data_IF_571446335270
#
_entry.id   IF_571446335270
#
_cell.length_a   1.000
_cell.length_b   1.000
_cell.length_c   1.000
_cell.angle_alpha   90.00
_cell.angle_beta   90.00
_cell.angle_gamma   90.00
#
_symmetry.space_group_name_H-M   'P 1'
#
loop_
_entity.id
_entity.type
_entity.pdbx_description
1 polymer ?
#
# COMPACT_ATOMS: atom_id res chain seq x y z
N UNK A 1 19.03 23.49 -21.91
CA UNK A 1 20.15 23.15 -21.22
C UNK A 1 19.42 22.64 -19.72
N UNK A 2 19.84 21.21 -19.60
CA UNK A 2 18.91 20.79 -18.31
C UNK A 2 19.71 20.95 -17.38
N UNK A 3 19.11 21.50 -15.93
CA UNK A 3 19.69 22.50 -14.90
C UNK A 3 20.90 21.47 -14.13
N UNK A 4 20.81 19.72 -14.55
CA UNK A 4 21.92 18.85 -14.49
C UNK A 4 23.56 19.27 -14.62
N UNK A 5 23.41 20.39 -15.91
CA UNK A 5 24.70 21.45 -16.81
C UNK A 5 25.21 22.30 -16.14
N UNK A 6 23.86 22.88 -15.42
CA UNK A 6 24.68 24.50 -15.16
C UNK A 6 25.14 24.32 -13.24
N UNK A 7 24.88 23.03 -12.68
CA UNK A 7 25.16 22.97 -11.14
C UNK A 7 26.93 21.59 -11.41
N UNK A 8 27.37 21.11 -12.54
CA UNK A 8 28.28 20.25 -12.61
C UNK A 8 29.49 21.44 -13.24
N UNK A 9 28.99 22.47 -13.58
CA UNK A 9 29.74 23.64 -13.93
C UNK A 9 30.37 24.81 -13.12
N UNK A 10 30.18 24.38 -11.81
CA UNK A 10 30.24 25.23 -10.56
C UNK A 10 31.21 24.25 -10.16
N UNK A 11 32.46 24.63 -10.49
CA UNK A 11 34.22 24.16 -9.99
C UNK A 11 34.56 24.49 -8.96
N UNK A 12 34.62 23.46 -8.05
CA UNK A 12 35.41 23.89 -6.93
C UNK A 12 37.15 24.07 -7.30
N UNK A 13 37.63 25.46 -6.56
CA UNK A 13 39.10 25.66 -6.92
C UNK A 13 39.86 24.13 -6.55
N UNK A 14 40.60 23.76 -7.48
CA UNK A 14 41.57 22.11 -7.40
C UNK A 14 41.81 22.08 -5.86
N UNK A 15 41.72 21.86 -5.06
CA UNK A 15 42.49 21.43 -3.72
C UNK A 15 44.17 20.61 -3.96
N UNK A 16 44.69 21.70 -3.86
CA UNK A 16 46.10 21.03 -4.18
C UNK A 16 46.29 19.80 -3.83
N UNK A 17 46.05 19.41 -4.73
CA UNK A 17 47.02 17.73 -5.08
C UNK A 17 47.60 17.30 -6.10
N UNK A 18 49.21 17.59 -5.50
CA UNK A 18 50.57 17.78 -6.41
C UNK A 18 50.81 16.39 -6.22
N UNK A 19 50.41 15.64 -7.81
CA UNK A 19 50.86 14.36 -8.07
C UNK A 19 50.36 14.14 -9.55
N UNK A 20 51.48 14.24 -10.37
CA UNK A 20 51.43 13.46 -11.90
C UNK A 20 49.88 14.09 -12.44
N UNK A 21 50.30 14.23 -13.40
CA UNK A 21 49.31 14.85 -14.84
C UNK A 21 48.50 14.12 -15.31
N UNK A 22 49.03 12.84 -15.60
CA UNK A 22 47.68 12.53 -15.91
C UNK A 22 46.76 11.13 -15.93
N UNK A 23 46.54 11.03 -14.77
CA UNK A 23 45.11 10.68 -14.23
C UNK A 23 44.20 11.49 -13.68
N UNK A 24 44.42 12.89 -13.53
CA UNK A 24 43.34 14.13 -13.62
C UNK A 24 42.63 14.57 -14.64
N UNK A 25 43.52 14.23 -15.68
CA UNK A 25 42.75 14.55 -17.00
C UNK A 25 42.39 13.26 -17.26
N UNK A 26 42.80 12.33 -17.21
CA UNK A 26 41.60 10.75 -17.54
C UNK A 26 40.46 11.06 -16.79
N UNK A 27 40.37 11.48 -15.50
CA UNK A 27 39.21 11.23 -14.80
C UNK A 27 38.28 12.28 -15.23
N UNK A 28 38.52 13.27 -15.55
CA UNK A 28 37.78 14.38 -15.93
C UNK A 28 37.11 14.89 -17.23
N UNK A 29 38.12 13.85 -18.03
CA UNK A 29 37.23 13.64 -19.60
C UNK A 29 36.12 12.21 -19.53
N UNK A 30 36.47 11.31 -18.22
CA UNK A 30 35.37 9.73 -17.40
C UNK A 30 34.10 10.67 -17.51
N UNK A 31 34.28 11.91 -16.44
CA UNK A 31 33.36 12.24 -15.91
C UNK A 31 32.00 13.40 -17.24
N UNK A 32 32.79 13.82 -17.92
CA UNK A 32 32.40 14.60 -18.91
C UNK A 32 31.32 13.31 -19.82
N UNK A 33 32.57 12.83 -20.45
CA UNK A 33 32.10 11.29 -21.36
C UNK A 33 30.35 10.87 -20.31
N UNK A 34 30.55 10.72 -18.94
CA UNK A 34 29.61 10.34 -17.97
C UNK A 34 28.05 11.12 -18.19
N UNK A 35 28.38 12.47 -18.26
CA UNK A 35 27.58 13.92 -18.57
C UNK A 35 26.94 13.28 -20.19
N UNK A 36 27.88 12.99 -21.01
CA UNK A 36 27.23 12.90 -22.51
C UNK A 36 26.34 11.83 -21.97
N UNK A 37 27.21 10.49 -21.88
CA UNK A 37 26.09 9.35 -21.91
C UNK A 37 24.44 9.35 -21.38
N UNK A 38 24.55 10.51 -20.38
CA UNK A 38 23.42 10.23 -19.32
C UNK A 38 22.37 11.16 -20.43
N UNK A 39 22.66 12.61 -20.98
CA UNK A 39 21.98 13.24 -21.98
C UNK A 39 21.84 12.15 -23.40
N UNK A 40 22.60 11.05 -23.70
CA UNK A 40 22.04 10.21 -24.60
C UNK A 40 21.22 9.22 -24.13
N UNK A 41 20.77 9.24 -22.71
CA UNK A 41 20.03 7.89 -22.07
C UNK A 41 20.73 6.72 -22.07
N UNK A 42 21.84 6.70 -21.86
CA UNK A 42 23.05 5.70 -21.57
C UNK A 42 23.08 5.60 -20.01
N UNK A 43 22.33 5.34 -19.66
CA UNK A 43 22.26 5.42 -18.13
C UNK A 43 23.33 3.92 -17.70
N UNK A 44 23.92 3.11 -18.08
CA UNK A 44 24.66 1.90 -17.76
C UNK A 44 25.76 2.28 -17.87
N UNK A 45 26.04 2.43 -19.05
CA UNK A 45 27.31 2.86 -19.27
C UNK A 45 28.04 4.19 -18.48
N UNK A 46 26.84 5.19 -18.79
CA UNK A 46 27.10 6.49 -17.31
C UNK A 46 27.46 5.66 -15.69
N UNK A 47 27.07 4.85 -15.29
CA UNK A 47 27.41 4.52 -14.12
C UNK A 47 28.94 4.19 -14.11
N UNK A 48 29.64 2.89 -14.96
CA UNK A 48 29.88 2.67 -14.74
C UNK A 48 31.77 3.95 -15.50
N UNK A 49 31.36 4.84 -15.69
CA UNK A 49 32.27 5.82 -16.25
C UNK A 49 32.49 6.79 -14.99
N UNK A 50 31.56 6.88 -14.13
CA UNK A 50 31.04 7.99 -12.93
C UNK A 50 31.90 6.78 -11.68
N UNK A 51 31.21 5.44 -11.98
CA UNK A 51 32.35 4.21 -10.78
C UNK A 51 34.01 4.61 -10.90
N UNK A 52 34.36 4.76 -11.96
CA UNK A 52 35.83 5.31 -12.23
C UNK A 52 36.04 6.44 -11.69
N UNK A 53 35.16 7.79 -12.26
CA UNK A 53 35.53 8.76 -11.28
C UNK A 53 35.42 8.70 -9.98
N UNK A 54 34.73 8.35 -9.29
CA UNK A 54 34.62 8.11 -7.80
C UNK A 54 35.80 7.36 -7.33
N UNK A 55 36.56 6.07 -7.97
CA UNK A 55 37.25 5.87 -7.68
C UNK A 55 38.64 6.96 -7.61
N UNK A 56 38.95 7.69 -8.69
CA UNK A 56 39.94 8.38 -8.61
C UNK A 56 39.62 10.08 -7.80
N UNK A 57 38.64 10.64 -7.73
CA UNK A 57 38.58 10.99 -6.90
C UNK A 57 36.50 11.13 -5.69
N UNK A 58 36.88 9.98 -4.60
CA UNK A 58 36.06 9.60 -3.91
C UNK A 58 34.97 11.15 -2.96
N UNK A 59 35.79 11.85 -3.14
CA UNK A 59 35.72 13.41 -2.15
C UNK A 59 34.36 14.34 -3.30
N UNK A 60 34.52 14.05 -4.52
CA UNK A 60 33.64 15.08 -5.53
C UNK A 60 32.08 13.83 -5.54
N UNK A 61 31.57 14.28 -4.52
CA UNK A 61 29.68 14.46 -4.04
C UNK A 61 29.03 14.79 -5.40
N UNK A 62 29.72 15.09 -6.57
CA UNK A 62 29.09 15.29 -8.04
C UNK A 62 28.87 14.07 -8.84
N UNK A 63 29.95 13.03 -8.27
CA UNK A 63 30.05 11.99 -9.04
C UNK A 63 29.38 10.94 -8.67
N UNK A 64 29.02 11.20 -7.28
CA UNK A 64 27.70 10.13 -6.84
C UNK A 64 26.52 10.70 -7.15
N UNK A 65 26.10 12.06 -6.99
CA UNK A 65 24.83 12.40 -7.17
C UNK A 65 24.32 12.36 -8.87
N UNK A 66 25.60 12.28 -9.66
CA UNK A 66 25.20 11.95 -11.20
C UNK A 66 25.18 10.36 -11.24
N UNK A 67 25.76 9.82 -10.59
CA UNK A 67 25.46 8.26 -10.75
C UNK A 67 24.22 7.55 -9.81
N UNK A 68 24.03 8.75 -9.14
CA UNK A 68 22.35 8.34 -8.08
C UNK A 68 21.28 8.33 -9.33
N UNK A 69 21.45 9.73 -9.94
CA UNK A 69 20.61 9.69 -10.76
C UNK A 69 20.76 8.66 -11.49
N UNK A 70 21.67 8.03 -12.56
CA UNK A 70 21.65 6.65 -13.77
C UNK A 70 21.04 5.74 -13.02
N UNK A 71 21.43 5.42 -11.70
CA UNK A 71 20.49 4.66 -10.84
C UNK A 71 19.19 5.06 -10.36
N UNK A 72 18.55 5.88 -10.77
CA UNK A 72 17.11 6.42 -10.50
C UNK A 72 16.52 5.87 -12.05
N UNK A 73 17.35 5.85 -13.11
CA UNK A 73 16.79 6.27 -14.15
C UNK A 73 16.56 4.78 -14.64
N UNK A 74 17.58 3.56 -14.07
CA UNK A 74 17.66 2.43 -14.18
C UNK A 74 16.63 1.52 -13.41
N UNK A 75 15.83 2.17 -12.03
CA UNK A 75 15.17 2.01 -11.23
C UNK A 75 15.83 1.15 -10.19
N UNK A 76 16.87 1.19 -10.31
CA UNK A 76 17.90 0.87 -9.11
C UNK A 76 17.91 1.66 -7.59
N UNK A 77 16.68 1.54 -7.12
CA UNK A 77 16.26 2.86 -6.10
C UNK A 77 17.35 2.35 -4.38
N UNK A 78 17.59 1.73 -4.52
CA UNK A 78 18.75 1.27 -3.26
C UNK A 78 19.64 1.74 -3.37
N UNK A 79 20.76 1.28 -4.60
CA UNK A 79 22.12 2.29 -4.66
C UNK A 79 22.27 3.80 -4.98
N UNK A 80 20.89 3.96 -5.91
CA UNK A 80 20.41 5.57 -6.09
C UNK A 80 20.42 6.39 -4.63
N UNK A 81 19.90 5.56 -3.49
CA UNK A 81 19.71 5.96 -2.03
C UNK A 81 20.96 6.17 -1.51
N UNK A 82 21.91 5.34 -1.60
CA UNK A 82 23.31 4.77 -1.20
C UNK A 82 24.30 6.16 -1.52
N UNK A 83 24.09 5.86 -3.03
CA UNK A 83 24.77 7.71 -3.51
C UNK A 83 24.49 8.94 -3.40
N UNK A 84 23.24 9.01 -3.13
CA UNK A 84 22.78 10.59 -2.91
C UNK A 84 23.04 10.77 -1.10
N UNK A 85 22.98 9.29 -0.40
CA UNK A 85 23.24 10.20 1.00
C UNK A 85 24.74 10.28 1.55
N UNK A 86 25.71 9.46 0.96
CA UNK A 86 27.03 9.88 0.73
C UNK A 86 27.14 11.02 -0.01
N UNK A 87 26.62 11.60 -1.25
CA UNK A 87 26.40 12.85 -1.40
C UNK A 87 25.76 13.68 -0.44
N UNK A 88 25.08 14.02 -0.19
CA UNK A 88 24.59 14.72 0.99
C UNK A 88 25.77 14.27 2.50
N UNK A 89 26.37 13.34 3.04
CA UNK A 89 27.62 13.41 3.90
C UNK A 89 28.70 14.39 3.64
N UNK A 90 29.14 14.04 2.32
CA UNK A 90 30.27 14.84 1.54
C UNK A 90 30.15 16.73 1.29
N UNK A 91 28.76 16.58 1.18
CA UNK A 91 28.41 18.18 0.59
C UNK A 91 26.58 18.64 1.62
N UNK A 92 26.29 18.70 2.84
CA UNK A 92 25.53 18.52 3.41
C UNK A 92 24.10 20.18 2.57
N UNK A 93 25.01 20.83 2.27
CA UNK A 93 24.44 22.25 1.53
C UNK A 93 24.24 22.17 0.15
N UNK A 94 24.26 20.87 -0.43
CA UNK A 94 23.86 20.72 -1.80
C UNK A 94 22.46 20.17 -1.89
N UNK A 95 21.39 21.10 -2.25
CA UNK A 95 20.52 21.21 -2.39
C UNK A 95 20.09 19.53 -3.51
N UNK A 96 20.75 19.49 -4.81
CA UNK A 96 20.39 18.13 -5.42
C UNK A 96 20.50 17.00 -5.00
N UNK A 97 21.45 16.58 -3.94
CA UNK A 97 21.94 15.69 -3.04
C UNK A 97 20.47 15.18 -2.70
N UNK A 98 19.84 16.31 -1.82
CA UNK A 98 19.03 16.44 -1.17
C UNK A 98 17.73 15.35 -2.16
N UNK A 99 17.95 15.92 -3.54
CA UNK A 99 16.56 16.18 -4.17
C UNK A 99 16.47 14.67 -5.01
N UNK A 100 18.24 14.06 -5.33
CA UNK A 100 18.56 12.67 -5.60
C UNK A 100 17.92 11.41 -4.51
N UNK A 101 18.25 12.28 -3.17
CA UNK A 101 17.77 11.44 -1.82
C UNK A 101 16.18 10.75 -2.03
N UNK A 102 15.31 11.86 -2.35
CA UNK A 102 14.12 11.88 -2.05
C UNK A 102 13.73 11.59 -3.31
N UNK A 103 13.91 11.83 -4.89
CA UNK A 103 13.88 10.83 -5.61
C UNK A 103 13.89 9.31 -5.62
N UNK A 104 14.84 8.61 -5.24
CA UNK A 104 15.30 7.66 -4.68
C UNK A 104 13.87 6.97 -3.38
N UNK A 105 13.59 7.69 -2.76
CA UNK A 105 13.01 7.06 -1.68
C UNK A 105 11.28 6.93 -2.42
N UNK A 106 11.08 8.23 -2.94
CA UNK A 106 9.78 7.93 -4.09
C UNK A 106 9.83 6.82 -4.86
N UNK A 107 10.58 6.24 -5.51
CA UNK A 107 10.89 4.97 -6.30
C UNK A 107 10.78 3.68 -5.52
N UNK A 108 10.71 3.75 -3.77
CA UNK A 108 10.78 3.18 -3.10
C UNK A 108 9.64 2.96 -2.73
N UNK A 109 8.53 4.07 -2.53
CA UNK A 109 7.56 4.35 -2.04
C UNK A 109 7.60 4.66 -0.79
N UNK A 110 8.89 5.05 -0.01
CA UNK A 110 8.91 6.21 1.39
C UNK A 110 8.39 7.15 1.30
N UNK A 111 7.41 7.60 1.12
CA UNK A 111 7.12 8.87 0.35
C UNK A 111 6.90 9.61 1.76
N UNK A 112 6.65 9.70 2.98
CA UNK A 112 7.10 10.66 4.00
C UNK A 112 8.92 10.80 4.31
N UNK A 113 9.24 10.12 4.14
CA UNK A 113 11.16 10.30 4.09
C UNK A 113 11.48 10.93 2.86
N UNK A 114 10.64 10.96 1.77
CA UNK A 114 10.84 11.69 -0.03
C UNK A 114 10.39 13.22 0.64
N UNK A 115 9.30 13.68 1.65
CA UNK A 115 9.26 14.55 1.92
C UNK A 115 9.95 15.50 2.58
N UNK A 116 10.30 14.60 3.58
CA UNK A 116 11.67 15.30 4.63
C UNK A 116 12.54 16.10 3.75
N UNK A 117 13.18 14.79 2.42
CA UNK A 117 14.30 15.28 1.69
C UNK A 117 13.89 16.58 0.98
N UNK A 118 12.28 16.70 0.08
CA UNK A 118 12.25 17.57 -0.69
C UNK A 118 12.26 18.94 -0.23
N UNK A 119 11.43 18.63 1.18
CA UNK A 119 11.52 19.99 2.32
C UNK A 119 13.22 20.66 2.40
N UNK A 120 13.60 19.58 2.22
CA UNK A 120 15.24 20.03 2.67
C UNK A 120 15.73 20.81 1.59
N UNK A 121 15.54 20.05 0.27
CA UNK A 121 15.70 20.93 -0.99
C UNK A 121 15.15 22.24 -0.96
N UNK A 122 13.72 22.67 -0.74
CA UNK A 122 13.28 23.45 -0.67
C UNK A 122 13.94 24.59 0.79
N UNK A 123 14.53 23.69 1.31
CA UNK A 123 15.10 25.00 2.61
C UNK A 123 16.56 26.24 2.43
N UNK A 124 17.19 25.04 0.78
CA UNK A 124 18.33 24.95 0.46
C UNK A 124 18.31 26.03 -0.68
N UNK A 125 16.79 25.90 -1.83
CA UNK A 125 16.81 26.12 -2.81
C UNK A 125 15.52 26.64 -3.06
N UNK A 126 14.59 27.44 -2.27
CA UNK A 126 13.59 28.33 -2.43
C UNK A 126 12.70 27.63 -3.69
N UNK A 127 13.36 28.34 -4.98
CA UNK A 127 12.78 28.51 -5.82
C UNK A 127 12.51 27.20 -6.57
N UNK A 128 12.84 25.93 -5.98
CA UNK A 128 13.28 25.14 -6.82
C UNK A 128 11.66 24.18 -7.21
N UNK A 129 11.06 24.77 -8.19
CA UNK A 129 9.87 23.86 -8.49
C UNK A 129 9.37 23.10 -8.88
N UNK A 130 10.49 22.12 -9.42
CA UNK A 130 10.74 20.93 -9.56
C UNK A 130 10.30 19.76 -7.92
N UNK A 131 11.58 20.19 -6.86
CA UNK A 131 11.08 19.99 -5.71
C UNK A 131 9.59 20.50 -5.07
N UNK A 132 9.17 21.62 -5.27
CA UNK A 132 7.98 22.00 -4.71
C UNK A 132 6.84 21.19 -5.45
N UNK A 133 6.97 20.77 -7.25
CA UNK A 133 5.56 19.66 -7.37
C UNK A 133 5.74 17.67 -6.70
N UNK A 134 7.24 17.70 -6.80
CA UNK A 134 7.45 16.57 -5.98
C UNK A 134 7.15 16.32 -4.52
N UNK A 135 7.29 17.56 -3.34
CA UNK A 135 6.89 17.49 -2.61
C UNK A 135 5.28 17.24 -2.62
N UNK A 136 4.76 17.74 -3.39
CA UNK A 136 3.06 17.99 -3.39
C UNK A 136 2.61 16.52 -3.89
N UNK A 137 3.53 15.95 -4.79
CA UNK A 137 3.63 14.33 -5.18
C UNK A 137 3.77 13.75 -3.84
N UNK A 138 4.45 13.51 -3.51
CA UNK A 138 5.07 12.61 -2.28
C UNK A 138 3.58 13.10 -1.37
N UNK A 139 3.18 14.15 -0.50
CA UNK A 139 1.88 14.38 0.18
C UNK A 139 0.70 13.91 -0.39
N UNK A 140 0.49 13.25 -1.67
CA UNK A 140 -0.56 13.09 -2.04
C UNK A 140 -0.48 11.62 -2.44
N UNK A 141 0.84 11.10 -2.57
CA UNK A 141 1.15 9.70 -2.20
C UNK A 141 0.35 8.78 -0.96
N UNK A 142 0.72 9.76 -0.05
CA UNK A 142 1.00 9.64 1.24
C UNK A 142 -0.52 9.42 1.73
N UNK A 143 -1.28 10.38 1.21
CA UNK A 143 -2.98 10.43 1.51
C UNK A 143 -3.67 9.04 0.61
N UNK A 144 -2.89 8.73 -0.56
CA UNK A 144 -3.35 7.49 -1.24
C UNK A 144 -2.90 6.40 -0.45
N UNK A 145 -2.38 6.40 0.28
CA UNK A 145 -1.62 5.18 1.49
C UNK A 145 -2.84 4.90 2.36
N UNK A 146 -3.40 6.32 3.01
CA UNK A 146 -4.28 5.79 3.96
C UNK A 146 -5.56 6.36 3.56
N UNK A 147 -5.79 5.81 2.14
CA UNK A 147 -7.03 5.49 1.31
C UNK A 147 -7.63 6.32 0.79
N UNK A 148 -7.66 7.98 0.30
CA UNK A 148 -8.18 8.61 -0.42
C UNK A 148 -7.83 8.43 -1.58
N UNK A 149 -8.99 9.26 -2.33
CA UNK A 149 -8.88 9.14 -3.84
C UNK A 149 -8.03 9.96 -4.28
N UNK A 150 -7.42 10.03 -5.21
CA UNK A 150 -6.21 11.19 -5.70
C UNK A 150 -6.84 12.24 -5.81
N UNK A 151 -8.09 12.35 -6.62
CA UNK A 151 -8.83 14.14 -6.57
C UNK A 151 -9.03 14.60 -5.29
N UNK A 152 -9.48 13.84 -4.38
CA UNK A 152 -9.90 13.97 -3.27
C UNK A 152 -8.45 14.78 -2.03
N UNK A 153 -7.38 13.84 -2.20
CA UNK A 153 -6.34 14.03 -1.62
C UNK A 153 -5.43 15.69 -2.27
N UNK A 154 -5.57 15.75 -3.76
CA UNK A 154 -5.57 16.93 -4.07
C UNK A 154 -6.21 18.46 -3.50
N UNK A 155 -7.41 18.14 -3.52
CA UNK A 155 -7.91 19.14 -3.33
C UNK A 155 -8.00 19.49 -1.63
N UNK A 156 -7.62 18.37 -1.02
CA UNK A 156 -7.66 18.41 0.59
C UNK A 156 -6.36 18.73 0.62
N UNK A 157 -5.03 18.65 -0.14
CA UNK A 157 -4.04 19.79 -0.05
C UNK A 157 -4.15 20.88 -0.22
N UNK A 158 -4.64 21.63 -1.02
CA UNK A 158 -5.03 23.10 -0.97
C UNK A 158 -5.80 23.57 0.13
N UNK A 159 -6.32 22.76 0.41
CA UNK A 159 -6.70 23.53 2.29
C UNK A 159 -6.34 23.53 3.10
N UNK A 160 -5.23 21.82 3.39
CA UNK A 160 -4.52 22.00 4.22
C UNK A 160 -2.82 21.33 4.10
N UNK A 161 -1.89 22.47 3.98
CA UNK A 161 -0.66 22.41 3.59
C UNK A 161 0.07 21.08 3.79
N UNK A 162 -0.10 20.05 4.51
CA UNK A 162 0.28 19.10 5.78
C UNK A 162 -0.83 17.71 5.33
N UNK A 163 0.01 16.80 5.40
CA UNK A 163 -0.59 15.18 5.42
C UNK A 163 -1.23 14.93 6.98
N UNK A 164 -0.10 15.06 8.20
CA UNK A 164 -0.85 15.11 9.20
C UNK A 164 -2.43 15.92 9.47
N UNK A 165 -1.85 17.18 8.67
CA UNK A 165 -2.82 18.47 8.96
C UNK A 165 -4.63 18.10 8.42
N UNK A 166 -4.69 17.44 7.14
CA UNK A 166 -5.34 16.73 6.91
C UNK A 166 -6.52 15.68 6.72
N UNK A 167 -5.37 14.73 8.01
CA UNK A 167 -5.67 13.57 8.83
C UNK A 167 -6.83 13.89 10.01
N UNK A 168 -5.99 14.86 10.46
CA UNK A 168 -6.35 15.25 11.84
C UNK A 168 -7.95 15.65 11.47
N UNK A 169 -8.05 16.75 10.59
CA UNK A 169 -9.17 17.44 10.21
C UNK A 169 -10.07 16.19 9.52
N UNK A 170 -9.74 15.13 8.83
CA UNK A 170 -10.74 14.07 8.43
C UNK A 170 -10.96 13.09 10.13
N UNK A 171 -10.44 13.42 11.11
CA UNK A 171 -10.53 12.31 12.14
C UNK A 171 -11.64 13.30 12.93
N UNK A 172 -11.71 14.55 13.12
CA UNK A 172 -12.64 15.54 13.75
C UNK A 172 -14.06 15.54 12.61
N UNK A 173 -13.91 15.40 11.65
CA UNK A 173 -14.94 14.90 10.92
C UNK A 173 -15.98 14.04 11.04
N UNK A 174 -14.99 12.81 11.41
CA UNK A 174 -15.58 11.24 12.08
C UNK A 174 -16.12 11.82 13.74
N UNK A 175 -15.57 12.48 14.19
CA UNK A 175 -16.37 13.25 15.27
C UNK A 175 -16.66 14.06 15.72
N UNK A 176 -17.26 15.05 14.93
CA UNK A 176 -18.01 16.22 14.57
C UNK A 176 -19.29 16.17 13.48
N UNK A 177 -19.27 15.36 12.49
CA UNK A 177 -20.06 15.29 11.55
C UNK A 177 -21.15 13.92 11.78
N UNK A 178 -22.31 13.86 12.26
CA UNK A 178 -23.18 12.71 12.01
C UNK A 178 -23.66 13.81 10.34
N UNK A 179 -24.31 12.84 9.56
CA UNK A 179 -24.51 13.10 8.66
C UNK A 179 -23.53 13.44 7.60
N UNK A 180 -22.81 13.55 6.39
CA UNK A 180 -23.96 12.67 5.33
C UNK A 180 -22.94 11.63 4.37
N UNK A 181 -23.48 10.80 3.59
CA UNK A 181 -22.69 9.55 3.17
C UNK A 181 -21.43 8.79 2.97
N UNK A 182 -21.63 7.24 3.53
CA UNK A 182 -20.97 6.84 2.35
C UNK A 182 -19.71 5.34 3.23
N UNK A 183 -19.22 6.06 4.71
CA UNK A 183 -18.61 4.52 5.26
C UNK A 183 -18.97 4.90 6.73
N UNK A 184 -20.57 3.79 6.14
CA UNK A 184 -20.76 3.07 7.50
C UNK A 184 -19.81 1.61 7.74
N UNK A 185 -19.84 1.88 9.25
CA UNK A 185 -18.90 1.02 9.79
C UNK A 185 -19.33 -0.59 10.05
N UNK A 186 -18.74 -1.64 10.44
CA UNK A 186 -19.43 -3.13 10.71
C UNK A 186 -20.27 -2.63 12.06
N UNK A 187 -21.77 -2.69 11.31
CA UNK A 187 -22.56 -2.62 12.48
C UNK A 187 -23.80 -1.29 12.71
N UNK A 188 -23.08 -0.62 12.13
CA UNK A 188 -24.30 0.67 11.79
C UNK A 188 -25.68 0.24 11.50
N UNK A 189 -26.48 0.98 11.89
CA UNK A 189 -27.63 0.73 11.50
C UNK A 189 -28.08 1.43 9.83
N UNK A 190 -28.07 0.71 9.21
CA UNK A 190 -28.39 1.14 7.43
C UNK A 190 -29.95 1.04 7.05
N UNK A 191 -30.50 1.57 5.86
CA UNK A 191 -31.80 1.26 5.66
C UNK A 191 -31.84 0.28 4.39
N UNK A 192 -30.34 0.22 4.11
CA UNK A 192 -30.19 -1.61 3.41
C UNK A 192 -30.31 -2.62 4.44
N UNK A 193 -31.09 -3.80 4.00
CA UNK A 193 -30.74 -5.21 4.55
C UNK A 193 -30.23 -6.01 3.26
N UNK A 194 -29.52 -6.72 3.79
CA UNK A 194 -28.86 -8.51 2.98
C UNK A 194 -29.90 -9.22 3.91
N UNK A 195 -30.52 -9.99 3.04
CA UNK A 195 -31.38 -11.71 2.94
C UNK A 195 -30.71 -12.58 2.77
N UNK A 196 -29.77 -13.40 3.16
CA UNK A 196 -29.70 -14.79 2.83
C UNK A 196 -30.33 -15.69 2.63
N UNK A 197 -30.28 -16.70 1.89
CA UNK A 197 -30.86 -18.23 2.01
C UNK A 197 -32.48 -18.48 1.34
N UNK A 198 -32.39 -17.41 0.43
CA UNK A 198 -33.24 -17.06 -0.54
C UNK A 198 -33.54 -18.04 -1.84
N UNK A 199 -34.53 -19.34 -1.49
CA UNK A 199 -34.32 -20.69 -2.23
C UNK A 199 -35.22 -19.84 -3.72
N UNK A 200 -35.23 -20.23 -4.36
CA UNK A 200 -35.98 -20.29 -6.27
C UNK A 200 -37.21 -20.32 -5.89
N UNK A 201 -37.80 -20.78 -4.93
CA UNK A 201 -39.60 -21.07 -4.43
C UNK A 201 -39.98 -19.70 -3.31
N UNK A 202 -38.91 -18.77 -3.55
CA UNK A 202 -39.26 -17.75 -2.60
C UNK A 202 -39.59 -16.07 -3.50
N UNK A 203 -40.47 -16.08 -3.85
CA UNK A 203 -41.10 -14.43 -4.58
C UNK A 203 -40.84 -13.59 -3.85
N UNK A 204 -40.57 -12.41 -4.63
CA UNK A 204 -40.51 -10.92 -4.08
C UNK A 204 -41.87 -10.77 -3.65
N UNK A 205 -43.05 -11.00 -3.89
CA UNK A 205 -44.06 -10.96 -3.01
C UNK A 205 -44.34 -11.50 -1.50
N UNK A 206 -43.78 -12.47 -1.83
CA UNK A 206 -43.82 -13.00 -0.21
C UNK A 206 -42.86 -12.48 0.97
N UNK A 207 -41.38 -11.89 -0.04
CA UNK A 207 -40.67 -11.23 0.96
C UNK A 207 -41.34 -9.80 1.32
N UNK A 208 -42.11 -8.89 0.43
CA UNK A 208 -42.62 -7.91 0.52
C UNK A 208 -43.67 -8.11 1.44
N UNK A 209 -44.59 -9.16 1.79
CA UNK A 209 -45.67 -9.30 2.57
C UNK A 209 -45.03 -9.35 4.37
N UNK A 210 -43.69 -10.12 3.91
CA UNK A 210 -43.18 -10.29 5.37
C UNK A 210 -42.38 -9.17 6.42
N UNK A 211 -41.64 -8.47 5.40
CA UNK A 211 -40.99 -7.22 5.55
C UNK A 211 -41.73 -6.13 5.79
N UNK A 212 -43.03 -6.08 5.43
CA UNK A 212 -43.66 -5.21 5.20
C UNK A 212 -44.55 -4.93 6.52
N UNK A 213 -44.45 -6.45 7.18
CA UNK A 213 -44.91 -6.55 8.99
C UNK A 213 -44.22 -5.43 9.54
N UNK A 214 -42.74 -5.17 9.31
CA UNK A 214 -41.78 -4.18 9.96
C UNK A 214 -41.50 -2.79 9.50
N UNK A 215 -42.17 -2.61 8.66
CA UNK A 215 -42.14 -1.14 8.14
C UNK A 215 -42.40 -1.00 6.80
N UNK A 216 -42.35 0.42 6.59
CA UNK A 216 -42.17 0.93 4.82
C UNK A 216 -40.73 0.75 4.25
N UNK A 217 -41.32 -0.52 3.28
CA UNK A 217 -40.51 -0.94 1.95
C UNK A 217 -40.22 -0.10 0.78
N UNK A 218 -39.13 0.75 0.48
CA UNK A 218 -38.71 1.37 -0.70
C UNK A 218 -38.83 0.59 -2.36
N UNK A 219 -38.13 -0.44 -2.12
CA UNK A 219 -37.72 -1.16 -2.93
C UNK A 219 -36.78 -2.83 -2.40
N UNK A 220 -37.65 -3.66 -3.00
CA UNK A 220 -36.97 -5.05 -2.79
C UNK A 220 -35.87 -5.94 -4.33
N UNK A 221 -35.15 -6.06 -4.20
CA UNK A 221 -34.07 -6.88 -5.22
C UNK A 221 -33.74 -8.29 -4.73
N UNK A 222 -34.27 -9.26 -5.78
CA UNK A 222 -34.18 -10.52 -5.18
C UNK A 222 -33.21 -11.12 -6.24
N UNK A 223 -31.87 -11.54 -6.15
CA UNK A 223 -30.76 -12.37 -6.73
C UNK A 223 -31.03 -13.94 -6.23
N UNK A 224 -32.14 -14.39 -6.95
CA UNK A 224 -31.87 -16.19 -7.61
C UNK A 224 -30.31 -16.98 -6.96
N UNK A 225 -29.67 -16.46 -8.63
CA UNK A 225 -28.24 -17.07 -8.60
C UNK A 225 -27.06 -16.78 -7.41
N UNK A 226 -27.58 -16.13 -6.22
CA UNK A 226 -26.75 -15.64 -5.41
C UNK A 226 -27.34 -16.22 -3.74
N UNK A 227 -28.64 -16.67 -4.17
CA UNK A 227 -29.80 -17.30 -3.10
C UNK A 227 -29.56 -16.24 -2.12
N UNK A 228 -29.75 -14.97 -2.42
CA UNK A 228 -30.19 -13.92 -1.56
C UNK A 228 -30.77 -12.72 -2.01
N UNK A 229 -31.25 -11.66 -1.40
CA UNK A 229 -32.02 -10.74 -1.47
C UNK A 229 -31.67 -9.22 -0.82
N UNK A 230 -32.04 -8.18 -1.38
CA UNK A 230 -31.66 -7.27 -0.85
C UNK A 230 -32.74 -5.87 -0.62
N UNK A 231 -33.24 -5.49 0.71
CA UNK A 231 -34.39 -5.03 0.81
C UNK A 231 -34.02 -3.86 1.48
N UNK A 232 -34.53 -2.58 0.68
CA UNK A 232 -34.62 -1.29 1.58
C UNK A 232 -35.67 -0.63 1.65
N UNK A 233 -35.40 0.04 3.50
CA UNK A 233 -36.66 0.69 3.99
C UNK A 233 -36.34 2.23 3.98
N UNK A 234 -37.58 2.92 4.25
CA UNK A 234 -37.53 4.13 4.73
C UNK A 234 -37.08 4.67 5.29
N UNK A 235 -37.14 4.31 6.43
CA UNK A 235 -36.62 4.37 7.49
C UNK A 235 -34.87 3.42 8.35
N UNK A 236 -34.16 3.78 8.78
CA UNK A 236 -32.97 3.01 9.23
C UNK A 236 -33.60 2.17 10.91
N UNK A 237 -34.78 2.84 11.20
CA UNK A 237 -34.90 2.59 12.89
C UNK A 237 -36.09 0.81 12.18
N UNK A 238 -36.95 1.13 11.27
CA UNK A 238 -37.37 -0.03 10.51
C UNK A 238 -36.92 -0.86 9.95
N UNK A 239 -35.44 -0.75 9.38
CA UNK A 239 -34.48 -1.95 8.95
C UNK A 239 -33.74 -2.74 10.15
N UNK A 240 -33.50 -1.85 11.02
CA UNK A 240 -32.88 -2.34 12.63
C UNK A 240 -33.91 -3.23 13.39
N UNK A 241 -35.34 -3.02 13.09
CA UNK A 241 -36.22 -3.65 13.64
C UNK A 241 -36.67 -4.96 13.13
N UNK A 242 -36.76 -4.71 11.90
CA UNK A 242 -36.75 -5.62 10.93
C UNK A 242 -35.62 -7.14 10.95
N UNK A 243 -34.50 -6.13 11.13
CA UNK A 243 -33.05 -7.36 11.56
C UNK A 243 -33.33 -7.89 12.20
N UNK A 244 -33.98 -7.30 13.54
CA UNK A 244 -33.99 -8.00 14.63
C UNK A 244 -34.91 -9.31 14.67
N UNK A 245 -36.33 -8.75 14.47
CA UNK A 245 -37.85 -9.38 14.34
C UNK A 245 -37.21 -10.77 13.07
N UNK A 246 -36.34 -10.41 12.24
CA UNK A 246 -36.65 -11.10 10.88
C UNK A 246 -35.45 -12.56 11.09
N UNK A 247 -34.17 -12.12 11.37
CA UNK A 247 -32.93 -12.78 10.93
C UNK A 247 -33.36 -14.32 12.24
N UNK A 248 -33.29 -15.17 10.95
CA UNK A 248 -33.55 -17.05 11.80
C UNK A 248 -34.60 -17.01 11.27
N UNK A 249 -35.92 -16.20 10.99
CA UNK A 249 -37.00 -16.62 10.36
C UNK A 249 -37.23 -17.68 9.50
N UNK A 250 -37.91 -18.66 9.91
CA UNK A 250 -37.84 -20.24 9.48
C UNK A 250 -39.15 -20.37 8.02
N UNK A 251 -38.90 -19.74 6.93
CA UNK A 251 -39.77 -20.18 5.61
C UNK A 251 -40.09 -21.28 4.90
N UNK A 252 -41.14 -22.28 5.00
CA UNK A 252 -40.53 -23.31 4.29
C UNK A 252 -38.87 -24.09 4.73
N UNK A 253 -38.82 -24.56 5.88
CA UNK A 253 -37.69 -25.37 6.49
C UNK A 253 -36.62 -24.50 6.16
N UNK A 254 -36.50 -23.21 5.72
CA UNK A 254 -35.40 -22.31 5.68
C UNK A 254 -35.17 -21.43 6.55
N UNK A 255 -33.81 -21.25 6.98
CA UNK A 255 -33.67 -19.97 8.05
C UNK A 255 -33.55 -18.78 7.05
N UNK A 256 -34.29 -17.70 7.02
CA UNK A 256 -33.57 -16.55 6.59
C UNK A 256 -32.29 -16.11 7.67
N UNK A 257 -31.14 -15.33 6.95
CA UNK A 257 -30.09 -14.92 7.30
C UNK A 257 -30.31 -13.25 7.28
N UNK A 258 -30.94 -12.00 8.26
CA UNK A 258 -31.01 -10.88 7.65
C UNK A 258 -29.97 -10.29 8.29
N UNK A 259 -28.79 -9.43 7.86
CA UNK A 259 -27.76 -8.61 8.29
C UNK A 259 -27.89 -7.56 7.54
N UNK A 260 -27.18 -6.62 7.22
CA UNK A 260 -26.37 -5.26 7.38
C UNK A 260 -25.39 -5.68 6.14
N UNK A 261 -25.45 -5.05 5.10
CA UNK A 261 -24.60 -5.58 4.05
C UNK A 261 -23.01 -4.98 3.93
N UNK A 262 -22.32 -6.00 4.74
CA UNK A 262 -20.60 -5.75 5.79
C UNK A 262 -19.87 -5.56 4.19
N UNK A 263 -19.33 -4.58 3.49
CA UNK A 263 -18.16 -4.35 2.70
C UNK A 263 -16.86 -4.82 3.57
N UNK A 264 -16.87 -6.38 2.91
CA UNK A 264 -15.75 -7.38 3.27
C UNK A 264 -15.36 -7.44 3.93
N UNK A 265 -14.39 -8.96 4.15
CA UNK A 265 -14.06 -9.77 4.80
C UNK A 265 -12.67 -9.57 5.74
N UNK A 266 -12.65 -9.13 6.57
CA UNK A 266 -11.00 -8.56 6.92
C UNK A 266 -10.54 -9.68 7.63
N UNK A 267 -9.24 -9.50 7.18
CA UNK A 267 -7.80 -10.63 7.93
C UNK A 267 -7.86 -10.41 9.07
N UNK A 268 -7.74 -11.44 10.03
CA UNK A 268 -8.03 -11.26 11.87
C UNK A 268 -6.55 -11.40 11.94
N UNK A 269 -6.13 -9.63 12.27
CA UNK A 269 -4.66 -10.31 13.16
C UNK A 269 -4.69 -9.89 14.64
N UNK A 270 -4.93 -10.78 15.10
CA UNK A 270 -4.94 -10.97 17.08
C UNK A 270 -3.63 -10.46 17.65
N UNK A 271 -4.18 -9.14 18.49
CA UNK A 271 -2.96 -8.33 19.04
C UNK A 271 -3.41 -8.83 20.66
N UNK A 272 -2.67 -10.11 21.83
CA UNK A 272 -3.21 -10.02 22.59
C UNK A 272 -2.66 -9.19 24.27
N UNK A 273 -3.57 -8.61 25.24
CA UNK A 273 -3.45 -8.24 26.45
C UNK A 273 -3.55 -8.98 27.35
N UNK A 274 -2.20 -8.66 28.01
CA UNK A 274 -1.73 -9.52 29.54
C UNK A 274 -3.39 -10.01 30.38
N UNK A 275 -3.05 -11.30 30.79
CA UNK A 275 -2.63 -11.47 32.63
C UNK A 275 -3.65 -10.80 33.17
N UNK A 276 -4.29 -11.92 34.46
CA UNK A 276 -4.00 -13.07 35.04
C UNK A 276 -5.01 -13.31 35.69
N UNK A 277 -5.18 -14.96 36.91
CA UNK A 277 -6.24 -16.00 36.88
C UNK A 277 -6.90 -16.29 38.43
N UNK A 278 -7.14 -17.38 38.77
CA UNK A 278 -7.38 -18.45 38.59
C UNK A 278 -8.99 -19.71 38.69
N UNK A 279 -9.39 -20.74 38.21
CA UNK A 279 -9.97 -21.79 39.29
C UNK A 279 -10.02 -23.22 38.35
N UNK A 280 -9.45 -24.06 38.48
CA UNK A 280 -9.14 -25.88 38.44
C UNK A 280 -10.38 -26.29 37.11
N UNK A 281 -10.11 -27.11 36.80
CA UNK A 281 -9.07 -28.62 36.95
C UNK A 281 -9.01 -29.19 35.72
N UNK A 282 -8.25 -29.79 35.83
CA UNK A 282 -7.55 -31.19 35.23
C UNK A 282 -8.31 -31.85 33.93
N UNK A 283 -7.50 -32.61 32.74
CA UNK A 283 -6.09 -32.66 32.54
C UNK A 283 -6.10 -33.95 31.07
N UNK A 284 -5.62 -33.89 30.18
CA UNK A 284 -5.39 -35.00 29.28
C UNK A 284 -5.27 -34.53 28.25
N UNK A 285 -3.82 -35.10 27.38
CA UNK A 285 -2.34 -34.80 26.84
C UNK A 285 -2.54 -34.23 25.41
N UNK A 286 -1.45 -33.73 25.51
CA UNK A 286 -0.92 -32.94 24.19
C UNK A 286 -1.07 -33.00 22.86
N UNK A 287 -1.90 -32.64 21.89
CA UNK A 287 -1.83 -32.13 20.41
C UNK A 287 -1.14 -31.19 19.85
N UNK A 288 -0.22 -31.29 19.30
CA UNK A 288 0.66 -30.36 19.15
C UNK A 288 0.10 -29.45 17.72
N UNK A 289 0.71 -28.19 17.30
CA UNK A 289 -0.11 -27.30 16.67
C UNK A 289 -0.38 -27.71 14.60
N UNK A 290 -1.54 -27.92 14.64
CA UNK A 290 -1.60 -28.31 13.18
C UNK A 290 -1.05 -27.71 12.22
N UNK A 291 0.37 -28.25 11.41
CA UNK A 291 0.90 -27.76 10.21
C UNK A 291 -0.03 -27.60 9.15
N UNK A 292 -0.70 -26.09 9.17
CA UNK A 292 -1.36 -26.03 7.72
C UNK A 292 -0.11 -25.02 7.32
N UNK A 293 0.66 -25.50 6.40
CA UNK A 293 1.68 -24.61 5.49
C UNK A 293 2.09 -25.47 4.53
N UNK A 294 2.44 -24.91 2.92
CA UNK A 294 2.84 -25.64 2.23
C UNK A 294 3.71 -26.51 2.80
N UNK A 295 4.07 -28.13 1.51
CA UNK A 295 5.01 -28.83 1.82
C UNK A 295 6.01 -28.43 0.17
N UNK A 296 7.26 -28.41 0.73
CA UNK A 296 8.16 -28.07 -0.60
C UNK A 296 7.57 -26.68 -1.57
N UNK A 297 7.87 -25.55 -0.91
CA UNK A 297 7.31 -24.38 -1.27
C UNK A 297 5.72 -24.07 -1.72
N UNK A 298 5.40 -25.00 -2.50
CA UNK A 298 3.94 -24.86 -3.59
C UNK A 298 3.13 -26.08 -3.35
N UNK A 299 3.29 -27.09 -2.79
CA UNK A 299 2.29 -28.78 -3.15
C UNK A 299 0.90 -28.16 -1.93
N UNK A 300 0.48 -29.23 -2.20
CA UNK A 300 -0.79 -28.91 -1.20
C UNK A 300 -0.75 -30.31 0.09
N UNK A 301 -0.77 -29.67 1.05
CA UNK A 301 -0.82 -30.68 1.97
C UNK A 301 -1.88 -31.74 1.78
N UNK A 302 -3.11 -31.13 1.62
CA UNK A 302 -3.96 -32.06 1.83
C UNK A 302 -4.35 -33.69 0.28
N UNK A 303 -3.79 -33.05 -0.55
CA UNK A 303 -3.78 -33.21 -2.07
C UNK A 303 -3.04 -34.93 -1.42
N UNK A 304 -1.94 -34.69 -0.47
CA UNK A 304 -0.18 -35.56 -0.31
C UNK A 304 -0.89 -36.66 0.74
N UNK A 305 -1.60 -35.90 1.80
CA UNK A 305 -2.23 -37.00 2.71
C UNK A 305 -3.75 -37.28 2.16
N UNK A 306 -5.07 -36.85 2.73
CA UNK A 306 -6.57 -37.64 2.64
C UNK A 306 -7.28 -37.11 1.16
N UNK A 307 -6.36 -36.94 -0.26
CA UNK A 307 -7.38 -35.66 -0.78
C UNK A 307 -7.50 -34.46 -0.72
N UNK A 308 -7.57 -33.46 -1.73
CA UNK A 308 -7.81 -32.03 -1.28
C UNK A 308 -9.32 -31.64 -2.33
N UNK A 309 -10.33 -31.49 -0.81
CA UNK A 309 -11.20 -31.17 -1.33
C UNK A 309 -11.75 -30.20 -2.83
N UNK A 310 -11.11 -28.97 -2.99
CA UNK A 310 -10.91 -27.95 -3.68
C UNK A 310 -10.44 -28.41 -4.81
N UNK A 311 -10.24 -29.94 -5.14
CA UNK A 311 -10.16 -30.63 -6.93
C UNK A 311 -8.93 -29.44 -7.53
N UNK A 312 -9.44 -29.08 -8.92
CA UNK A 312 -8.75 -28.16 -9.55
C UNK A 312 -8.36 -27.08 -9.60
N UNK A 313 -9.21 -26.24 -8.13
CA UNK A 313 -9.47 -25.32 -7.95
C UNK A 313 -8.72 -25.26 -6.57
N UNK A 314 -7.82 -25.66 -6.55
CA UNK A 314 -6.85 -25.22 -4.87
C UNK A 314 -5.89 -24.67 -5.51
N UNK A 315 -5.41 -23.71 -4.52
CA UNK A 315 -4.32 -22.69 -4.07
C UNK A 315 -3.00 -23.45 -4.44
N UNK A 316 -2.91 -24.68 -3.95
CA UNK A 316 -1.64 -25.07 -4.17
C UNK A 316 -1.50 -26.39 -4.84
N UNK A 317 -0.35 -26.05 -5.63
CA UNK A 317 -0.11 -27.42 -6.69
C UNK A 317 -0.13 -28.68 -6.59
N UNK A 318 -1.37 -29.26 -7.62
CA UNK A 318 -1.24 -31.04 -7.44
C UNK A 318 -0.51 -31.38 -8.21
N UNK A 319 0.37 -32.49 -7.63
CA UNK A 319 1.66 -32.90 -8.39
C UNK A 319 0.22 -34.48 -8.44
N UNK A 320 0.24 -35.07 -9.56
CA UNK A 320 -0.46 -36.38 -9.44
C UNK A 320 0.37 -37.78 -8.77
N UNK A 321 1.72 -37.47 -8.93
CA UNK A 321 2.93 -38.56 -8.35
C UNK A 321 2.80 -38.35 -7.10
N UNK A 322 2.23 -37.58 -6.41
CA UNK A 322 2.43 -37.22 -4.65
C UNK A 322 1.01 -37.67 -3.69
N UNK A 323 -0.16 -37.44 -4.93
CA UNK A 323 -1.48 -38.14 -4.07
C UNK A 323 -1.24 -39.47 -2.57
N UNK A 324 -1.43 -38.81 -2.13
CA UNK A 324 -1.58 -39.85 -0.91
C UNK A 324 -0.65 -40.70 -0.24
N UNK A 325 0.48 -40.03 -0.48
CA UNK A 325 2.13 -40.24 -0.13
C UNK A 325 2.84 -40.17 1.49
N UNK A 326 1.67 -39.45 2.07
CA UNK A 326 1.76 -39.00 3.15
C UNK A 326 0.62 -39.20 4.50
N UNK A 327 -0.14 -40.43 4.03
CA UNK A 327 -1.29 -41.22 4.38
C UNK A 327 -0.25 -42.07 5.84
N UNK A 328 -0.90 -41.38 6.85
CA UNK A 328 -0.63 -42.63 7.80
C UNK A 328 -1.46 -43.51 7.82
N UNK A 329 -0.67 -45.00 7.90
CA UNK A 329 -1.51 -46.03 8.26
C UNK A 329 -2.54 -46.39 9.13
#
# INVERSE_FOLDING_TARGET
RSKENKENEARRPVRNLRFHDMGFFLFLTRAEKGIKLVQEGQYAQAVALFTEAIKCDPEDYRFLGNRSYCFYCLKQYPQALADADRAIQLAPDWPMGHFRQGSALMGMKRYGEAERAMEQVLRLDTDCKEAMGDLHNCRVLQLMEHGFEKGQSVLLLEKYSTVPAVLAACSDVVRAGGHDQSVAQPGSPCRSLWVGNVTTELTENHLRELFKVCGDIESIRVLHERFCAFVNFKSTDMAAHAMEKLNGYCIQNTRLVVRYPDRRPQRVTCTPLKTCPPVTQEAGPAAGPRRRGPVNGDECYFWRTTGCHFGNNCRYKHIPDQKGKDKKP
#
